data_IF_718163413049
#
_entry.id   IF_718163413049
#
_cell.length_a   1.000
_cell.length_b   1.000
_cell.length_c   1.000
_cell.angle_alpha   90.00
_cell.angle_beta   90.00
_cell.angle_gamma   90.00
#
_symmetry.space_group_name_H-M   'P 1'
#
loop_
_entity.id
_entity.type
_entity.pdbx_description
1 polymer ?
#
# COMPACT_ATOMS: atom_id res chain seq x y z
N UNK A 1 13.26 -4.84 9.00
CA UNK A 1 11.77 -4.84 8.29
C UNK A 1 11.67 -2.99 7.45
N UNK A 2 11.58 -3.55 6.81
CA UNK A 2 11.61 -1.85 5.90
C UNK A 2 10.30 -1.05 6.06
N UNK A 3 9.21 -1.58 6.81
CA UNK A 3 7.94 -0.57 6.34
C UNK A 3 7.51 -0.94 8.03
N UNK A 4 7.76 -1.80 8.92
CA UNK A 4 7.12 -2.05 10.57
C UNK A 4 8.35 -0.72 11.45
N UNK A 5 7.44 0.38 11.50
CA UNK A 5 8.42 1.33 12.66
C UNK A 5 8.41 0.92 14.06
N UNK A 6 9.89 1.24 14.43
CA UNK A 6 10.19 1.19 15.89
C UNK A 6 10.35 2.80 16.64
N UNK A 7 10.07 2.72 17.99
CA UNK A 7 10.26 4.06 18.19
C UNK A 7 10.48 3.86 20.38
N UNK A 8 11.28 4.80 20.61
CA UNK A 8 11.11 4.74 22.20
C UNK A 8 9.74 5.93 22.61
N UNK A 9 9.68 4.40 23.36
CA UNK A 9 8.36 5.55 24.43
C UNK A 9 9.12 6.37 25.61
N UNK A 10 8.70 7.61 26.16
CA UNK A 10 8.83 8.54 27.12
C UNK A 10 7.73 8.70 27.59
N UNK A 11 7.12 7.97 28.75
CA UNK A 11 6.56 8.38 29.62
C UNK A 11 7.07 8.81 31.30
N UNK A 12 6.32 10.13 32.06
CA UNK A 12 6.13 10.26 33.16
C UNK A 12 6.87 8.99 34.06
N UNK A 13 7.72 9.37 34.82
CA UNK A 13 8.00 8.26 36.11
C UNK A 13 8.67 6.84 35.47
N UNK A 14 9.36 6.64 34.74
CA UNK A 14 9.88 5.29 33.78
C UNK A 14 10.66 5.49 32.76
N UNK A 15 11.69 4.72 33.11
CA UNK A 15 12.58 4.52 32.32
C UNK A 15 12.22 4.62 30.49
N UNK A 16 13.11 4.98 29.53
CA UNK A 16 12.72 5.06 27.92
C UNK A 16 12.46 3.53 27.48
N UNK A 17 10.84 3.30 27.47
CA UNK A 17 10.29 2.16 26.98
C UNK A 17 10.51 1.96 25.09
N UNK A 18 10.87 0.38 24.68
CA UNK A 18 11.30 0.45 23.58
C UNK A 18 9.93 -0.38 23.06
N UNK A 19 9.62 0.17 21.55
CA UNK A 19 8.40 -0.24 21.42
C UNK A 19 8.50 -0.54 19.65
N UNK A 20 8.33 -2.10 19.02
CA UNK A 20 8.42 -2.45 17.90
C UNK A 20 7.01 -2.32 17.18
N UNK A 21 6.03 -1.37 16.45
CA UNK A 21 4.65 -1.91 16.12
C UNK A 21 4.75 -2.95 14.91
N UNK A 22 3.72 -3.58 15.15
CA UNK A 22 4.12 -5.11 14.20
C UNK A 22 2.77 -4.78 12.89
N UNK A 23 2.78 -3.13 12.69
CA UNK A 23 1.62 -2.79 11.94
C UNK A 23 2.72 -2.11 11.18
N UNK A 24 2.30 -1.59 9.70
CA UNK A 24 3.24 -0.91 8.62
C UNK A 24 2.85 0.12 8.40
N UNK A 25 3.83 1.31 8.41
CA UNK A 25 3.86 3.10 8.29
C UNK A 25 3.98 3.68 8.74
N UNK A 26 4.75 4.36 8.97
CA UNK A 26 5.54 6.11 9.45
C UNK A 26 4.27 6.34 10.27
N UNK A 27 3.41 6.63 9.70
CA UNK A 27 2.11 7.09 10.24
C UNK A 27 1.30 6.62 11.73
N UNK A 28 1.97 5.27 11.24
CA UNK A 28 1.43 4.30 12.58
C UNK A 28 2.02 4.91 13.90
N UNK A 29 3.39 5.18 13.91
CA UNK A 29 4.01 5.93 15.49
C UNK A 29 3.23 7.07 16.00
N UNK A 30 2.31 8.05 15.09
CA UNK A 30 1.68 9.05 15.68
C UNK A 30 0.31 8.31 16.50
N UNK A 31 -0.34 7.42 15.59
CA UNK A 31 -1.49 6.79 15.76
C UNK A 31 -1.12 5.80 17.45
N UNK A 32 0.21 5.21 17.71
CA UNK A 32 0.33 4.60 18.86
C UNK A 32 0.42 5.32 19.85
N UNK A 33 1.35 6.77 19.46
CA UNK A 33 1.47 7.79 20.10
C UNK A 33 0.10 8.30 21.31
N UNK A 34 -1.28 8.57 20.12
CA UNK A 34 -1.72 9.07 20.43
C UNK A 34 -2.93 8.11 21.74
N UNK A 35 -2.99 6.85 21.02
CA UNK A 35 -3.32 5.86 22.30
C UNK A 35 -2.95 5.56 23.37
N UNK A 36 -1.59 5.64 23.57
CA UNK A 36 -0.41 5.23 24.32
C UNK A 36 -0.57 6.68 25.33
N UNK A 37 -1.00 8.18 25.01
CA UNK A 37 -1.43 9.24 25.59
C UNK A 37 -2.59 8.73 26.35
N UNK A 38 -3.72 8.65 25.61
CA UNK A 38 -4.74 8.33 26.18
C UNK A 38 -4.66 7.17 27.16
N UNK A 39 -4.19 6.19 27.27
CA UNK A 39 -4.15 5.33 28.00
C UNK A 39 -3.57 5.29 29.67
N UNK A 40 -2.20 6.08 29.36
CA UNK A 40 -1.48 6.27 30.53
C UNK A 40 -2.39 7.15 30.97
N UNK A 41 -2.81 8.27 30.66
CA UNK A 41 -3.66 9.32 31.26
C UNK A 41 -4.76 8.74 31.69
N UNK A 42 -5.49 7.48 31.16
CA UNK A 42 -6.24 6.85 31.75
C UNK A 42 -6.11 5.99 33.37
N UNK A 43 -4.39 5.96 33.53
CA UNK A 43 -4.49 5.16 34.34
C UNK A 43 -3.65 3.95 34.50
N UNK A 44 -3.30 3.86 33.08
CA UNK A 44 -2.66 2.47 32.77
C UNK A 44 -1.34 2.44 32.93
N UNK A 45 -0.46 1.61 33.22
CA UNK A 45 1.27 1.28 33.64
C UNK A 45 1.31 1.69 31.63
N UNK A 46 2.83 2.40 31.92
CA UNK A 46 3.47 2.59 30.61
C UNK A 46 4.06 1.69 30.47
N UNK A 47 4.74 0.19 30.97
CA UNK A 47 5.11 -0.46 30.50
C UNK A 47 4.34 -1.35 29.88
N UNK A 48 2.71 -1.52 30.45
CA UNK A 48 1.99 -2.42 30.01
C UNK A 48 1.39 -1.78 28.78
N UNK A 49 1.55 -0.67 28.04
CA UNK A 49 1.10 0.09 26.92
C UNK A 49 1.72 -0.08 26.14
N UNK A 50 3.76 0.03 26.36
CA UNK A 50 4.66 0.00 25.49
C UNK A 50 4.49 -1.96 24.76
N UNK A 51 4.22 -2.86 26.10
CA UNK A 51 4.11 -4.12 26.02
C UNK A 51 2.74 -4.26 24.56
N UNK A 52 1.54 -3.76 24.77
CA UNK A 52 0.65 -3.70 24.15
C UNK A 52 0.75 -3.28 22.81
N UNK A 53 0.86 -2.16 22.41
CA UNK A 53 1.77 -1.42 21.36
C UNK A 53 2.18 -2.12 20.39
N UNK A 54 3.32 -3.28 21.18
CA UNK A 54 4.61 -4.22 20.15
C UNK A 54 3.77 -5.13 19.59
N UNK A 55 2.69 -5.85 20.83
CA UNK A 55 1.71 -6.86 20.25
C UNK A 55 0.50 -6.53 19.24
N UNK A 56 0.37 -5.43 19.28
CA UNK A 56 -0.61 -5.25 18.29
C UNK A 56 -0.90 -5.42 17.23
N UNK A 57 -1.33 -6.31 16.44
CA UNK A 57 -1.66 -6.38 14.82
C UNK A 57 -2.86 -5.91 14.26
N UNK A 58 -2.93 -5.25 13.20
CA UNK A 58 -4.09 -5.37 12.55
C UNK A 58 -5.47 -5.56 12.42
N UNK A 59 -6.57 -4.67 13.44
CA UNK A 59 -7.45 -5.55 13.81
C UNK A 59 -8.30 -5.64 12.93
N UNK A 60 -8.08 -4.68 11.69
CA UNK A 60 -9.03 -4.33 10.71
C UNK A 60 -8.24 -4.88 8.88
N UNK A 61 -9.17 -6.10 8.44
CA UNK A 61 -8.74 -6.50 6.96
C UNK A 61 -8.55 -5.49 5.96
N UNK A 62 -7.54 -5.45 4.91
CA UNK A 62 -7.14 -4.48 4.12
C UNK A 62 -6.79 -3.38 4.26
N UNK A 63 -6.04 -3.31 5.67
CA UNK A 63 -5.37 -2.32 6.01
C UNK A 63 -3.83 -2.91 5.80
N UNK A 64 -2.53 -2.47 4.68
CA UNK A 64 -1.72 -2.89 4.49
C UNK A 64 -1.71 -4.53 5.36
N UNK A 65 -2.32 -5.64 4.26
CA UNK A 65 -2.24 -6.89 4.70
C UNK A 65 -0.82 -7.33 3.46
N UNK A 66 0.25 -7.35 4.32
CA UNK A 66 1.34 -8.37 3.34
C UNK A 66 1.30 -9.89 3.05
N UNK A 67 1.12 -10.08 1.91
CA UNK A 67 1.32 -11.00 1.56
C UNK A 67 2.22 -11.87 0.24
N UNK A 68 3.12 -12.57 0.67
CA UNK A 68 4.00 -13.23 -0.50
C UNK A 68 3.50 -14.70 -1.22
N UNK A 69 3.56 -14.86 -2.15
CA UNK A 69 2.77 -15.87 -3.11
C UNK A 69 4.36 -16.98 -2.97
N UNK A 70 3.38 -18.05 -3.54
CA UNK A 70 4.55 -18.96 -3.75
C UNK A 70 5.53 -18.71 -4.62
N UNK A 71 5.30 -17.88 -5.88
CA UNK A 71 5.75 -17.61 -7.01
C UNK A 71 6.87 -16.00 -6.69
N UNK A 72 6.73 -15.92 -5.29
CA UNK A 72 7.64 -14.80 -4.91
C UNK A 72 6.52 -13.26 -4.94
N UNK A 73 5.80 -13.40 -6.08
CA UNK A 73 4.73 -11.67 -6.05
C UNK A 73 4.77 -11.76 -4.85
N UNK A 74 4.66 -10.14 -4.62
CA UNK A 74 3.97 -10.17 -2.72
C UNK A 74 2.88 -9.00 -3.16
N UNK A 75 1.83 -9.10 -2.37
CA UNK A 75 0.78 -8.44 -2.02
C UNK A 75 0.90 -7.35 -1.43
N UNK A 76 0.37 -6.40 -1.47
CA UNK A 76 -0.12 -5.30 -0.54
C UNK A 76 -1.37 -4.79 -0.63
N UNK A 77 -2.66 -5.44 0.57
CA UNK A 77 -3.78 -4.90 0.42
C UNK A 77 -4.00 -3.84 1.64
N UNK A 78 -4.42 -2.72 0.62
CA UNK A 78 -4.80 -1.36 1.53
C UNK A 78 -5.84 -0.82 1.20
N UNK A 79 -6.69 -1.99 0.76
CA UNK A 79 -7.92 -1.40 -0.36
C UNK A 79 -8.84 -1.07 1.14
N UNK A 80 -9.02 -0.83 2.25
CA UNK A 80 -9.93 -0.51 3.42
C UNK A 80 -10.52 0.76 3.36
N UNK A 81 -9.72 2.05 2.95
CA UNK A 81 -9.92 3.33 2.46
C UNK A 81 -9.01 3.99 1.71
N UNK A 82 -9.79 5.06 0.63
CA UNK A 82 -8.17 6.25 0.43
C UNK A 82 -8.45 7.16 0.79
N UNK A 83 -7.95 8.02 0.72
CA UNK A 83 -7.56 9.62 0.71
C UNK A 83 -5.96 9.61 -0.01
N UNK A 84 -6.15 11.20 -0.54
CA UNK A 84 -4.36 11.32 -0.60
C UNK A 84 -3.73 11.55 -0.15
N UNK A 85 -3.58 11.98 1.38
CA UNK A 85 -2.23 11.00 2.12
C UNK A 85 -2.14 9.50 2.51
N UNK A 86 -2.88 9.10 2.33
CA UNK A 86 -3.26 7.16 2.86
C UNK A 86 -1.97 7.09 1.36
N UNK A 87 -3.22 7.26 0.33
CA UNK A 87 -2.30 7.20 -1.32
C UNK A 87 -0.98 7.20 -1.44
N UNK A 88 -0.66 8.63 -0.61
CA UNK A 88 0.86 8.64 -1.38
C UNK A 88 1.94 7.66 -0.31
N UNK A 89 1.68 7.50 1.13
CA UNK A 89 1.74 6.98 1.83
C UNK A 89 1.86 5.50 1.50
N UNK A 90 0.77 4.66 0.78
CA UNK A 90 0.80 3.72 0.44
C UNK A 90 1.80 3.19 -1.06
N UNK A 91 1.31 4.06 -1.54
CA UNK A 91 2.38 4.23 -2.85
C UNK A 91 3.96 3.67 -2.84
N UNK A 92 4.16 4.97 -1.70
CA UNK A 92 5.66 4.92 -0.87
C UNK A 92 6.34 3.55 -0.14
N UNK A 93 5.51 2.99 0.02
CA UNK A 93 5.57 1.25 1.16
C UNK A 93 5.43 0.79 -0.34
N UNK A 94 5.23 0.54 -1.56
CA UNK A 94 5.29 -0.27 -2.43
C UNK A 94 6.40 0.28 -3.43
N UNK A 95 7.13 1.10 -3.45
CA UNK A 95 8.04 1.46 -4.16
C UNK A 95 9.17 1.14 -2.56
N UNK A 96 9.73 1.33 -1.61
CA UNK A 96 10.74 0.65 -0.67
C UNK A 96 10.49 -0.87 -0.65
N UNK A 97 9.07 -1.22 -0.89
CA UNK A 97 9.30 -3.21 -0.83
C UNK A 97 9.62 -3.75 -1.96
N UNK A 98 9.56 -2.68 -2.94
CA UNK A 98 10.42 -3.29 -4.46
C UNK A 98 11.20 -2.76 -4.69
N UNK A 99 11.85 -1.44 -4.17
CA UNK A 99 13.35 -1.10 -4.05
C UNK A 99 13.87 -2.19 -3.05
N UNK A 100 13.42 -2.67 -2.30
CA UNK A 100 14.66 -3.98 -1.25
C UNK A 100 14.46 -5.57 -2.09
N UNK A 101 14.26 -5.57 -3.31
CA UNK A 101 14.16 -7.26 -4.29
C UNK A 101 14.46 -6.53 -5.74
N UNK A 102 16.30 -7.54 -6.17
CA UNK A 102 16.66 -7.28 -6.89
C UNK A 102 15.29 -7.50 -8.28
N UNK A 103 14.96 -6.72 -9.42
CA UNK A 103 14.43 -6.87 -10.71
C UNK A 103 13.16 -6.68 -10.31
N UNK A 104 12.44 -6.59 -9.09
CA UNK A 104 11.17 -6.37 -8.92
C UNK A 104 10.62 -4.93 -9.29
N UNK A 105 9.44 -5.48 -10.04
CA UNK A 105 8.56 -4.21 -10.37
C UNK A 105 7.66 -3.44 -9.57
N UNK A 106 7.43 -2.64 -9.48
CA UNK A 106 6.14 -2.36 -8.67
C UNK A 106 5.41 -1.84 -9.22
N UNK A 107 3.80 -2.73 -9.31
CA UNK A 107 2.57 -2.53 -9.52
C UNK A 107 1.40 -1.83 -8.69
N UNK A 108 0.89 -0.60 -8.87
CA UNK A 108 0.02 -0.12 -8.10
C UNK A 108 -1.44 -0.19 -8.97
N UNK A 109 -2.52 -0.80 -8.29
CA UNK A 109 -3.68 -1.50 -8.39
C UNK A 109 -4.49 -0.21 -7.60
N UNK A 110 -4.85 0.45 -8.19
CA UNK A 110 -5.57 1.98 -7.76
C UNK A 110 -7.40 1.91 -8.31
N UNK A 111 -8.00 2.63 -7.28
CA UNK A 111 -9.01 2.47 -6.79
C UNK A 111 -9.70 3.83 -6.89
N UNK A 112 -11.12 4.63 -6.45
CA UNK A 112 -10.84 6.14 -6.63
C UNK A 112 -10.93 5.88 -5.15
N UNK A 113 -10.45 7.75 -4.81
CA UNK A 113 -10.29 8.10 -3.59
C UNK A 113 -11.93 8.63 -3.69
N UNK A 114 -12.57 8.13 -2.42
CA UNK A 114 -14.50 8.76 -2.17
C UNK A 114 -13.98 9.99 -0.96
N UNK A 115 -15.38 10.93 -1.34
CA UNK A 115 -15.80 11.76 -0.63
C UNK A 115 -14.91 13.04 -0.67
N UNK A 116 -14.23 13.63 -1.90
CA UNK A 116 -13.86 14.21 -2.26
C UNK A 116 -13.89 15.55 -2.91
N UNK A 117 -15.52 15.68 -3.01
CA UNK A 117 -15.88 16.68 -3.47
C UNK A 117 -15.69 17.17 -5.06
N UNK A 118 -15.38 18.48 -5.08
CA UNK A 118 -14.88 19.00 -6.21
C UNK A 118 -13.54 18.88 -6.36
N UNK A 119 -12.63 18.75 -5.27
CA UNK A 119 -10.83 18.48 -5.79
C UNK A 119 -10.86 16.56 -6.47
N UNK A 120 -11.85 16.04 -6.44
CA UNK A 120 -11.67 14.81 -6.57
C UNK A 120 -10.89 14.49 -7.80
N UNK A 121 -11.14 15.27 -9.14
CA UNK A 121 -9.99 14.99 -10.19
C UNK A 121 -9.00 15.54 -10.34
N UNK A 122 -8.80 16.63 -9.30
CA UNK A 122 -7.56 17.27 -9.14
C UNK A 122 -6.72 16.42 -8.21
N UNK A 123 -7.22 15.90 -7.16
CA UNK A 123 -6.32 14.65 -6.19
C UNK A 123 -5.97 13.68 -7.27
N UNK A 124 -6.97 12.77 -7.94
CA UNK A 124 -6.84 11.82 -8.77
C UNK A 124 -5.42 12.07 -9.43
N UNK A 125 -5.70 13.52 -10.60
CA UNK A 125 -4.42 13.99 -11.51
C UNK A 125 -2.68 13.77 -10.86
N UNK A 126 -3.29 14.46 -9.47
CA UNK A 126 -1.84 14.36 -8.06
C UNK A 126 -1.18 13.17 -8.68
N UNK A 127 -1.55 12.38 -8.05
CA UNK A 127 -1.46 10.70 -8.13
C UNK A 127 -0.17 10.27 -9.10
N UNK A 128 -0.81 11.08 -10.28
CA UNK A 128 0.18 10.67 -11.77
C UNK A 128 1.48 10.80 -10.97
N UNK A 129 2.17 12.34 -10.29
CA UNK A 129 3.08 12.67 -9.87
C UNK A 129 3.73 11.71 -8.85
N UNK A 130 2.72 11.82 -7.94
CA UNK A 130 3.35 10.49 -6.79
C UNK A 130 4.01 9.30 -7.16
N UNK A 131 3.50 8.74 -8.15
CA UNK A 131 3.13 7.18 -8.95
C UNK A 131 4.85 7.33 -9.61
N UNK A 132 5.20 8.86 -10.52
CA UNK A 132 6.55 9.46 -11.02
C UNK A 132 7.34 9.04 -9.78
N UNK A 133 7.49 9.71 -9.15
CA UNK A 133 8.35 10.34 -7.85
C UNK A 133 8.46 9.06 -7.04
N UNK A 134 7.68 7.43 -6.85
CA UNK A 134 8.44 6.51 -6.13
C UNK A 134 8.67 5.17 -7.56
N UNK A 135 8.77 5.49 -8.66
CA UNK A 135 9.45 4.62 -9.63
C UNK A 135 8.48 4.02 -9.87
N UNK A 136 7.32 3.83 -10.12
CA UNK A 136 6.06 2.74 -10.18
C UNK A 136 6.41 2.09 -11.76
N UNK A 137 6.22 1.32 -11.59
CA UNK A 137 6.58 0.62 -13.57
C UNK A 137 5.21 0.38 -13.74
N UNK A 138 4.35 0.23 -13.50
CA UNK A 138 2.70 0.15 -13.82
C UNK A 138 1.65 0.71 -12.70
N UNK A 139 0.31 0.93 -13.59
CA UNK A 139 -0.34 1.50 -12.80
C UNK A 139 -1.60 0.78 -13.57
N UNK A 140 -2.16 0.27 -12.65
CA UNK A 140 -3.58 -0.64 -13.33
C UNK A 140 -4.69 0.27 -12.26
N UNK A 141 -5.48 1.20 -13.29
CA UNK A 141 -6.84 2.15 -12.88
C UNK A 141 -7.67 1.40 -12.71
N UNK A 142 -8.10 1.07 -11.62
CA UNK A 142 -9.92 0.52 -11.75
C UNK A 142 -11.14 1.42 -11.70
N UNK A 143 -12.03 1.33 -12.63
CA UNK A 143 -12.86 2.11 -12.86
C UNK A 143 -12.67 2.76 -14.22
N UNK A 144 -13.87 3.26 -14.94
CA UNK A 144 -13.66 4.31 -15.96
C UNK A 144 -14.72 5.61 -16.08
N UNK A 145 -14.10 6.18 -15.00
CA UNK A 145 -15.06 7.66 -15.03
C UNK A 145 -13.78 8.59 -15.15
N UNK A 146 -14.16 10.24 -14.96
CA UNK A 146 -13.33 11.25 -14.99
C UNK A 146 -12.04 11.36 -13.91
N UNK A 147 -12.19 10.94 -13.09
CA UNK A 147 -11.20 10.82 -11.70
C UNK A 147 -10.03 9.74 -11.93
N UNK A 148 -10.43 8.47 -12.89
CA UNK A 148 -9.56 7.57 -13.38
C UNK A 148 -8.73 7.64 -14.37
N UNK A 149 -9.42 8.61 -15.29
CA UNK A 149 -9.30 9.12 -16.28
C UNK A 149 -7.84 10.25 -16.30
N UNK A 150 -7.77 11.04 -15.34
CA UNK A 150 -6.94 12.36 -15.02
C UNK A 150 -5.81 11.91 -14.80
N UNK A 151 -5.92 10.05 -13.48
CA UNK A 151 -5.01 9.60 -12.90
C UNK A 151 -4.38 9.26 -13.74
N UNK A 152 -5.19 8.50 -14.98
CA UNK A 152 -4.05 7.58 -15.72
C UNK A 152 -3.45 8.51 -17.27
N UNK A 153 -3.87 9.40 -17.18
CA UNK A 153 -3.46 10.36 -18.25
C UNK A 153 -1.81 11.48 -17.85
N UNK A 154 -2.50 11.35 -16.20
CA UNK A 154 -0.74 11.82 -15.87
C UNK A 154 0.04 10.86 -15.23
N UNK A 155 0.04 9.72 -15.11
CA UNK A 155 1.11 8.75 -14.96
C UNK A 155 1.44 8.31 -16.54
N UNK A 156 0.39 8.95 -17.56
CA UNK A 156 0.61 8.64 -19.33
C UNK A 156 2.66 9.31 -19.10
N UNK A 157 1.99 11.03 -18.88
CA UNK A 157 2.46 11.61 -19.47
C UNK A 157 3.76 11.71 -18.79
N UNK A 158 4.07 11.25 -17.45
CA UNK A 158 5.70 10.69 -16.74
C UNK A 158 6.28 8.94 -17.50
N UNK A 159 5.36 8.61 -18.38
CA UNK A 159 6.02 7.38 -18.67
C UNK A 159 5.97 6.34 -18.01
N UNK A 160 4.93 6.24 -17.31
CA UNK A 160 4.43 4.79 -16.61
C UNK A 160 3.80 4.00 -17.52
N UNK A 161 3.83 3.11 -17.35
CA UNK A 161 2.74 2.01 -17.94
C UNK A 161 1.48 1.95 -17.43
N UNK A 162 0.42 1.95 -18.22
CA UNK A 162 -1.02 2.13 -17.74
C UNK A 162 -2.30 1.10 -18.17
N UNK A 163 -2.98 0.66 -17.50
CA UNK A 163 -3.71 0.00 -18.25
C UNK A 163 -5.37 0.52 -17.36
N UNK A 164 -6.25 0.60 -17.87
CA UNK A 164 -7.81 1.10 -17.44
C UNK A 164 -8.48 -0.84 -17.37
N UNK A 165 -9.13 -0.84 -15.88
CA UNK A 165 -9.94 -2.19 -16.44
C UNK A 165 -10.90 -1.66 -15.53
N UNK A 166 -11.87 -2.25 -16.17
CA UNK A 166 -13.57 -1.43 -15.97
C UNK A 166 -14.24 -1.89 -14.59
N UNK A 167 -13.15 -3.13 -13.99
CA UNK A 167 -14.24 -3.78 -12.92
C UNK A 167 -12.99 -4.49 -11.94
N UNK A 168 -12.91 -5.52 -10.78
CA UNK A 168 -12.16 -5.89 -10.28
C UNK A 168 -11.53 -7.36 -10.83
N UNK A 169 -12.15 -8.07 -11.47
CA UNK A 169 -12.55 -9.09 -12.49
C UNK A 169 -10.71 -9.27 -13.41
N UNK A 170 -10.75 -7.70 -14.02
CA UNK A 170 -10.04 -7.36 -15.05
C UNK A 170 -8.81 -6.65 -14.84
N UNK A 171 -9.21 -6.08 -13.62
CA UNK A 171 -7.79 -5.65 -12.89
C UNK A 171 -7.21 -6.67 -12.13
N UNK A 172 -7.72 -7.80 -11.67
CA UNK A 172 -6.71 -9.09 -11.13
C UNK A 172 -6.00 -10.06 -12.45
N UNK A 173 -6.61 -9.54 -13.72
CA UNK A 173 -6.20 -10.85 -15.00
C UNK A 173 -4.94 -9.55 -15.44
N UNK A 174 -5.40 -8.22 -15.77
CA UNK A 174 -4.50 -7.44 -16.02
C UNK A 174 -2.63 -7.51 -15.48
N UNK A 175 -2.99 -7.05 -13.98
CA UNK A 175 -2.05 -7.89 -12.80
C UNK A 175 -1.17 -8.94 -13.23
N UNK A 176 -1.90 -10.33 -13.70
CA UNK A 176 -1.01 -11.58 -13.62
C UNK A 176 -0.39 -11.23 -15.02
N UNK A 177 -1.02 -10.71 -15.94
CA UNK A 177 -0.69 -10.71 -17.16
C UNK A 177 0.66 -9.70 -17.73
N UNK A 178 0.59 -8.69 -16.60
CA UNK A 178 2.33 -8.04 -16.32
C UNK A 178 2.98 -9.06 -16.01
N UNK A 179 2.63 -9.46 -14.97
CA UNK A 179 3.38 -10.26 -13.65
C UNK A 179 4.17 -11.44 -14.87
N UNK A 180 3.26 -11.96 -15.73
CA UNK A 180 3.75 -13.10 -16.52
C UNK A 180 4.53 -12.81 -17.98
N UNK A 181 4.63 -11.39 -18.23
CA UNK A 181 5.96 -10.98 -18.94
C UNK A 181 7.51 -10.50 -18.08
N UNK A 182 8.20 -11.02 -18.89
CA UNK A 182 9.63 -10.70 -18.19
C UNK A 182 9.55 -8.85 -18.39
N UNK A 183 10.38 -8.72 -16.64
CA UNK A 183 11.08 -7.15 -16.56
C UNK A 183 12.04 -6.68 -18.33
N UNK A 184 11.82 -5.54 -18.40
CA UNK A 184 12.86 -5.12 -19.24
C UNK A 184 14.24 -5.88 -18.89
N UNK A 185 15.08 -5.91 -20.09
CA UNK A 185 16.93 -6.55 -20.08
C UNK A 185 16.47 -7.76 -19.35
N UNK A 186 15.83 -8.48 -18.97
CA UNK A 186 16.01 -9.98 -18.50
C UNK A 186 15.30 -10.96 -19.30
N UNK A 187 17.09 -11.36 -19.81
CA UNK A 187 16.36 -12.46 -21.31
C UNK A 187 15.95 -13.94 -20.62
N UNK A 188 16.33 -14.23 -19.27
CA UNK A 188 16.62 -15.91 -18.86
C UNK A 188 15.15 -15.33 -17.81
N UNK A 189 13.96 -15.06 -18.47
CA UNK A 189 12.69 -15.01 -17.03
C UNK A 189 12.49 -16.53 -17.22
N UNK A 190 12.14 -16.78 -16.31
CA UNK A 190 11.60 -18.33 -16.71
C UNK A 190 10.07 -18.54 -16.10
N UNK A 191 9.87 -16.90 -15.14
CA UNK A 191 8.39 -16.60 -14.59
C UNK A 191 8.26 -17.57 -13.22
N UNK A 192 9.44 -17.87 -12.75
CA UNK A 192 8.80 -18.90 -11.89
C UNK A 192 9.50 -18.12 -10.44
N UNK A 193 10.15 -16.92 -10.66
CA UNK A 193 10.47 -16.39 -9.15
C UNK A 193 9.72 -14.71 -9.62
N UNK A 194 8.82 -14.14 -9.75
CA UNK A 194 8.30 -12.90 -9.99
C UNK A 194 8.78 -12.49 -8.46
N UNK A 195 9.07 -11.24 -8.54
CA UNK A 195 9.57 -10.67 -7.10
C UNK A 195 8.59 -9.40 -7.08
N UNK A 196 8.31 -9.40 -7.85
CA UNK A 196 7.08 -8.12 -8.24
C UNK A 196 6.00 -7.69 -6.92
N UNK A 197 5.94 -6.84 -6.58
CA UNK A 197 5.22 -6.20 -5.87
C UNK A 197 3.80 -5.37 -6.19
N UNK A 198 2.95 -5.78 -5.77
CA UNK A 198 1.48 -5.44 -6.21
C UNK A 198 0.96 -4.60 -5.25
N UNK A 199 0.73 -3.18 -5.01
CA UNK A 199 0.05 -2.93 -4.08
C UNK A 199 -1.51 -2.45 -4.41
N UNK A 200 -2.60 -3.09 -3.84
CA UNK A 200 -3.89 -2.81 -4.05
C UNK A 200 -4.87 -1.39 -3.13
N UNK A 201 -5.51 -0.49 -3.57
CA UNK A 201 -5.85 0.26 -2.92
C UNK A 201 -6.91 1.22 -3.58
N UNK A 202 -7.99 1.40 -2.98
CA UNK A 202 -9.42 2.33 -3.16
C UNK A 202 -10.08 2.73 -2.29
N UNK A 203 -10.60 3.63 -2.00
CA UNK A 203 -12.13 3.63 -1.08
C UNK A 203 -12.88 2.40 -1.23
N UNK A 204 -13.76 2.00 0.42
CA UNK A 204 -14.11 0.42 0.33
C UNK A 204 -15.33 0.18 -0.29
N UNK A 205 -15.86 1.12 -0.99
CA UNK A 205 -16.94 1.12 -1.90
C UNK A 205 -16.90 0.16 -3.36
N UNK A 206 -15.63 0.49 -3.66
CA UNK A 206 -15.23 -0.58 -4.77
C UNK A 206 -14.40 -1.51 -4.38
N UNK A 207 -14.30 -2.24 -3.47
CA UNK A 207 -13.81 -3.64 -3.07
C UNK A 207 -12.93 -3.89 -3.31
N UNK A 208 -11.74 -3.02 -3.61
CA UNK A 208 -10.43 -4.03 -4.57
C UNK A 208 -9.59 -4.78 -4.10
N UNK A 209 -10.01 -5.20 -2.51
CA UNK A 209 -9.85 -6.62 -1.78
C UNK A 209 -10.15 -7.93 -2.61
N UNK A 210 -11.02 -7.97 -3.71
CA UNK A 210 -11.19 -9.35 -4.14
C UNK A 210 -10.20 -9.04 -5.04
N UNK A 211 -9.21 -8.04 -5.56
CA UNK A 211 -8.23 -8.31 -6.81
C UNK A 211 -7.11 -9.27 -5.69
N UNK A 212 -6.95 -8.32 -4.50
CA UNK A 212 -5.83 -9.11 -3.56
C UNK A 212 -6.21 -10.75 -3.29
N UNK A 213 -7.56 -11.11 -2.98
CA UNK A 213 -7.91 -12.18 -3.00
C UNK A 213 -7.79 -13.82 -4.24
N UNK A 214 -8.11 -12.83 -5.60
CA UNK A 214 -7.93 -13.58 -6.45
C UNK A 214 -6.44 -13.69 -7.01
N UNK A 215 -5.52 -12.90 -6.40
CA UNK A 215 -3.75 -12.70 -6.59
C UNK A 215 -3.52 -13.62 -5.87
N UNK A 216 -3.62 -13.66 -4.51
CA UNK A 216 -3.50 -15.00 -3.74
C UNK A 216 -4.02 -15.97 -3.81
N UNK A 217 -4.74 -16.76 -4.50
CA UNK A 217 -5.63 -17.81 -4.31
C UNK A 217 -4.23 -19.13 -5.50
N UNK A 218 -3.71 -18.48 -6.05
CA UNK A 218 -2.09 -19.47 -6.83
C UNK A 218 -1.13 -18.93 -5.57
#
# INVERSE_FOLDING_TARGET
DVARPSFVLHAPGTDPLPVKLQVFGKHQVSNALAAAAAAIESGMDPQVVANALSGHQNASEHRMDVRTRRDGVTTIDDSYNANPDSMHAAIAALAYTSAARPDARAIAVLGEMGELGGEAVAAHRALGEVLSKYHVDHLVAVGDNDNMRAMVEAAQARGINTTISPDVDAAAAAVEDIIRVAPAGIEDWTGREAKDVVLIKSSNAQRLWRVAEQLNRR
#
